data_IF_616064541958
#
_entry.id   IF_616064541958
#
_cell.length_a   1.000
_cell.length_b   1.000
_cell.length_c   1.000
_cell.angle_alpha   90.00
_cell.angle_beta   90.00
_cell.angle_gamma   90.00
#
_symmetry.space_group_name_H-M   'P 1'
#
loop_
_entity.id
_entity.type
_entity.pdbx_description
1 polymer ?
#
# COMPACT_ATOMS: atom_id res chain seq x y z
N UNK A 1 28.01 7.65 -16.96
CA UNK A 1 26.58 7.14 -16.53
C UNK A 1 26.79 6.90 -14.78
N UNK A 2 27.38 5.74 -14.52
CA UNK A 2 27.31 5.32 -13.00
C UNK A 2 27.51 6.07 -12.00
N UNK A 3 28.16 7.14 -12.38
CA UNK A 3 28.80 8.38 -10.76
C UNK A 3 27.82 9.10 -10.51
N UNK A 4 27.09 9.72 -11.41
CA UNK A 4 25.93 10.85 -11.56
C UNK A 4 24.63 9.90 -11.00
N UNK A 5 24.50 8.83 -10.82
CA UNK A 5 23.61 7.68 -10.00
C UNK A 5 23.95 7.55 -8.92
N UNK A 6 25.52 6.76 -8.43
CA UNK A 6 25.80 7.02 -7.03
C UNK A 6 25.95 7.98 -6.28
N UNK A 7 26.39 9.37 -6.95
CA UNK A 7 26.17 10.47 -6.22
C UNK A 7 24.47 11.15 -6.08
N UNK A 8 23.88 10.64 -6.43
CA UNK A 8 22.03 10.71 -6.33
C UNK A 8 22.19 10.10 -5.24
N UNK A 9 21.76 8.91 -5.48
CA UNK A 9 21.51 7.82 -4.17
C UNK A 9 22.19 8.65 -2.91
N UNK A 10 23.24 9.03 -3.06
CA UNK A 10 24.28 9.31 -1.51
C UNK A 10 23.42 10.41 -1.17
N UNK A 11 23.38 11.30 -2.03
CA UNK A 11 22.36 12.04 -1.44
C UNK A 11 20.95 12.47 -1.36
N UNK A 12 20.20 11.29 -1.57
CA UNK A 12 18.80 11.04 -1.54
C UNK A 12 18.36 10.09 -0.47
N UNK A 13 19.41 8.98 -0.45
CA UNK A 13 19.37 8.17 0.69
C UNK A 13 18.85 8.51 1.77
N UNK A 14 19.66 9.57 2.78
CA UNK A 14 19.51 9.80 4.18
C UNK A 14 17.94 10.35 3.98
N UNK A 15 17.21 11.01 2.91
CA UNK A 15 15.88 11.32 3.20
C UNK A 15 14.80 10.25 2.67
N UNK A 16 15.29 8.88 2.11
CA UNK A 16 14.44 8.04 1.77
C UNK A 16 14.47 7.23 3.08
N UNK A 17 15.42 6.76 3.73
CA UNK A 17 15.69 6.32 4.93
C UNK A 17 14.85 6.70 5.88
N UNK A 18 15.03 8.19 6.00
CA UNK A 18 14.04 8.67 7.08
C UNK A 18 12.68 8.74 7.10
N UNK A 19 12.30 9.10 5.30
CA UNK A 19 10.54 8.39 5.13
C UNK A 19 10.09 6.79 5.40
N UNK A 20 10.91 5.85 5.43
CA UNK A 20 11.01 4.65 5.94
C UNK A 20 10.96 4.30 7.02
N UNK A 21 11.73 5.02 7.77
CA UNK A 21 12.03 4.96 9.45
C UNK A 21 10.35 5.67 10.09
N UNK A 22 10.15 6.63 9.54
CA UNK A 22 9.18 7.68 10.00
C UNK A 22 7.83 6.77 10.07
N UNK A 23 7.45 6.63 8.47
CA UNK A 23 6.54 5.98 8.15
C UNK A 23 6.13 4.69 8.92
N UNK A 24 7.36 4.15 8.95
CA UNK A 24 7.11 2.65 9.94
C UNK A 24 7.07 2.88 11.33
N UNK A 25 7.62 3.76 11.92
CA UNK A 25 7.26 4.07 13.03
C UNK A 25 5.14 4.68 13.49
N UNK A 26 5.41 5.40 12.62
CA UNK A 26 3.63 6.13 12.72
C UNK A 26 2.94 4.85 12.55
N UNK A 27 3.00 3.72 11.30
CA UNK A 27 2.50 3.22 11.29
C UNK A 27 2.28 1.80 12.29
N UNK A 28 3.49 1.64 12.84
CA UNK A 28 3.42 0.47 14.13
C UNK A 28 2.35 1.48 15.51
N UNK A 29 2.86 2.54 15.57
CA UNK A 29 2.32 3.78 16.66
C UNK A 29 0.40 3.44 16.27
N UNK A 30 0.37 3.73 14.61
CA UNK A 30 -1.51 3.43 15.10
C UNK A 30 -1.67 2.34 14.41
N UNK A 31 -1.32 1.34 14.38
CA UNK A 31 -2.10 0.42 14.05
C UNK A 31 -1.97 -0.53 15.71
N UNK A 32 -1.17 0.16 16.30
CA UNK A 32 -1.12 -1.16 17.47
C UNK A 32 -2.33 -1.26 18.44
N UNK A 33 -2.61 -2.77 19.15
CA UNK A 33 -1.46 -3.59 18.80
C UNK A 33 -1.20 -4.04 18.10
N UNK A 34 -2.23 -4.86 17.14
CA UNK A 34 -1.56 -5.45 15.71
C UNK A 34 -0.74 -5.25 15.51
N UNK A 35 0.25 -4.48 15.35
CA UNK A 35 1.89 -4.55 15.07
C UNK A 35 2.69 -5.60 15.41
N UNK A 36 2.25 -5.79 16.83
CA UNK A 36 3.09 -6.81 17.59
C UNK A 36 2.07 -8.16 17.80
N UNK A 37 1.00 -8.35 17.22
CA UNK A 37 0.46 -9.38 16.92
C UNK A 37 -0.07 -9.50 15.68
N UNK A 38 1.56 -9.14 14.75
CA UNK A 38 1.22 -9.67 13.08
C UNK A 38 1.31 -10.84 12.73
N UNK A 39 1.11 -11.84 13.30
CA UNK A 39 0.81 -13.42 12.99
C UNK A 39 -0.69 -13.45 13.44
N UNK A 40 -1.48 -12.96 13.90
CA UNK A 40 -2.21 -13.99 15.01
C UNK A 40 -3.63 -12.78 15.05
N UNK A 41 -3.65 -11.65 14.70
CA UNK A 41 -4.47 -10.58 14.94
C UNK A 41 -4.81 -9.45 14.04
N UNK A 42 -6.06 -9.00 13.38
CA UNK A 42 -6.62 -8.14 12.45
C UNK A 42 -7.19 -7.09 13.21
N UNK A 43 -7.67 -5.98 12.33
CA UNK A 43 -8.85 -5.17 13.29
C UNK A 43 -10.12 -6.35 13.36
N UNK A 44 -11.02 -6.62 14.33
CA UNK A 44 -12.21 -6.97 14.91
C UNK A 44 -13.28 -6.46 13.93
N UNK A 45 -13.61 -6.77 12.29
CA UNK A 45 -14.52 -6.29 11.35
C UNK A 45 -14.37 -7.21 10.24
N UNK A 46 -15.51 -7.44 9.63
CA UNK A 46 -16.03 -8.54 8.96
C UNK A 46 -15.21 -8.60 7.72
N UNK A 47 -14.68 -7.32 7.38
CA UNK A 47 -13.83 -6.58 5.90
C UNK A 47 -12.61 -7.42 6.12
N UNK A 48 -11.69 -7.48 7.44
CA UNK A 48 -10.48 -8.09 7.53
C UNK A 48 -10.53 -9.40 7.00
N UNK A 49 -11.38 -10.45 7.19
CA UNK A 49 -11.92 -11.59 7.21
C UNK A 49 -12.23 -11.76 5.43
N UNK A 50 -12.81 -10.72 5.02
CA UNK A 50 -12.80 -10.72 3.54
C UNK A 50 -12.04 -10.54 2.55
N UNK A 51 -11.12 -9.37 3.23
CA UNK A 51 -9.85 -9.23 2.47
C UNK A 51 -8.86 -10.63 2.35
N UNK A 52 -8.56 -11.34 3.48
CA UNK A 52 -8.20 -12.02 3.55
C UNK A 52 -8.95 -13.23 2.53
N UNK A 53 -10.13 -13.42 2.14
CA UNK A 53 -10.69 -14.20 1.55
C UNK A 53 -10.24 -14.10 -0.05
N UNK A 54 -10.36 -12.68 -0.42
CA UNK A 54 -10.34 -12.03 -1.53
C UNK A 54 -8.43 -12.03 -2.04
N UNK A 55 -7.87 -11.96 -1.01
CA UNK A 55 -6.51 -12.27 -1.04
C UNK A 55 -5.95 -13.97 -1.29
N UNK A 56 -6.78 -14.82 -0.72
CA UNK A 56 -6.79 -16.61 -0.80
C UNK A 56 -7.27 -16.74 -2.01
N UNK A 57 -8.40 -16.55 -2.47
CA UNK A 57 -8.78 -16.80 -3.21
C UNK A 57 -8.25 -16.11 -4.49
N UNK A 58 -7.85 -15.08 -5.27
CA UNK A 58 -7.26 -14.71 -5.90
C UNK A 58 -5.81 -15.71 -5.91
N UNK A 59 -4.91 -15.83 -5.06
CA UNK A 59 -3.89 -16.53 -4.62
C UNK A 59 -4.20 -18.80 -5.49
N UNK A 60 -5.20 -18.92 -5.41
CA UNK A 60 -5.86 -19.78 -5.49
C UNK A 60 -6.32 -20.00 -7.01
N UNK A 61 -7.11 -19.03 -7.56
CA UNK A 61 -7.31 -19.08 -9.25
C UNK A 61 -6.59 -18.58 -9.98
N UNK A 62 -5.43 -18.09 -8.96
CA UNK A 62 -4.01 -17.91 -10.20
C UNK A 62 -3.33 -19.42 -10.52
N UNK A 63 -3.38 -20.18 -9.77
CA UNK A 63 -2.74 -21.45 -9.27
C UNK A 63 -3.95 -22.49 -10.55
N UNK A 64 -4.96 -22.60 -10.38
CA UNK A 64 -5.86 -23.73 -10.75
C UNK A 64 -6.55 -23.39 -12.05
N UNK A 65 -7.06 -21.72 -12.19
CA UNK A 65 -7.99 -21.90 -13.08
C UNK A 65 -7.84 -19.96 -13.25
N UNK A 66 -6.47 -19.65 -13.93
CA UNK A 66 -6.62 -18.15 -14.56
C UNK A 66 -7.48 -17.49 -15.06
N UNK A 67 -8.23 -18.02 -15.99
CA UNK A 67 -9.01 -17.56 -16.74
C UNK A 67 -10.55 -16.96 -16.08
N UNK A 68 -10.66 -17.69 -14.60
CA UNK A 68 -11.55 -17.88 -13.86
C UNK A 68 -11.22 -16.97 -12.22
N UNK A 69 -10.07 -16.34 -12.31
CA UNK A 69 -10.30 -15.36 -11.09
C UNK A 69 -11.01 -14.39 -10.83
N UNK A 70 -12.38 -14.03 -11.48
CA UNK A 70 -13.68 -13.36 -11.11
C UNK A 70 -14.86 -14.50 -10.23
N UNK A 71 -14.77 -15.62 -10.67
CA UNK A 71 -15.06 -16.74 -10.33
C UNK A 71 -15.17 -16.93 -8.79
N UNK A 72 -15.39 -16.32 -8.12
CA UNK A 72 -15.65 -16.60 -6.46
C UNK A 72 -16.42 -16.97 -5.84
N UNK A 73 -15.73 -18.29 -4.86
CA UNK A 73 -16.52 -19.19 -4.21
C UNK A 73 -17.70 -18.87 -3.33
N UNK A 74 -18.43 -17.37 -2.98
CA UNK A 74 -18.78 -16.83 -2.06
C UNK A 74 -20.46 -16.75 -2.77
N UNK A 75 -21.92 -17.02 -2.19
CA UNK A 75 -22.95 -17.08 -2.69
C UNK A 75 -23.01 -17.83 -3.72
N UNK A 76 -22.48 -18.77 -3.98
CA UNK A 76 -23.11 -19.67 -4.54
C UNK A 76 -24.41 -20.26 -4.86
N UNK A 77 -24.86 -20.11 -6.04
CA UNK A 77 -24.32 -20.60 -7.30
C UNK A 77 -24.00 -18.99 -8.48
N UNK A 78 -23.56 -18.47 -7.36
CA UNK A 78 -23.35 -17.04 -8.39
C UNK A 78 -21.92 -17.08 -9.02
N UNK A 79 -21.96 -16.06 -9.89
CA UNK A 79 -20.41 -16.34 -10.72
C UNK A 79 -20.04 -14.92 -10.52
N UNK A 80 -18.76 -14.61 -10.98
CA UNK A 80 -17.99 -13.32 -11.17
C UNK A 80 -18.19 -13.05 -10.04
N UNK A 81 -18.51 -13.41 -8.76
CA UNK A 81 -18.93 -12.51 -7.55
C UNK A 81 -17.68 -11.42 -6.70
N UNK A 82 -16.03 -12.02 -7.74
CA UNK A 82 -15.27 -10.79 -7.06
C UNK A 82 -14.87 -9.56 -7.59
N UNK A 83 -16.07 -9.97 -9.37
CA UNK A 83 -16.47 -8.32 -9.23
C UNK A 83 -17.08 -7.29 -9.55
N UNK A 84 -18.11 -8.18 -8.76
CA UNK A 84 -18.90 -7.40 -7.90
C UNK A 84 -18.87 -6.96 -6.42
N UNK A 85 -17.18 -6.97 -5.82
CA UNK A 85 -17.21 -6.67 -4.80
C UNK A 85 -15.68 -5.78 -5.26
N UNK A 86 -14.87 -5.09 -4.44
CA UNK A 86 -13.49 -4.67 -4.70
C UNK A 86 -12.36 -5.71 -4.99
N UNK A 87 -12.11 -6.15 -5.66
CA UNK A 87 -11.75 -7.03 -6.29
C UNK A 87 -10.09 -6.82 -5.98
N UNK A 88 -9.58 -5.85 -5.31
CA UNK A 88 -8.08 -6.06 -4.51
C UNK A 88 -7.23 -7.11 -5.32
N UNK A 89 -7.18 -7.15 -6.69
CA UNK A 89 -5.92 -7.60 -7.81
C UNK A 89 -5.06 -7.25 -7.21
N UNK A 90 -4.28 -5.75 -7.48
CA UNK A 90 -3.31 -5.90 -7.16
C UNK A 90 -2.54 -6.08 -5.50
N UNK A 91 -3.19 -6.29 -5.09
CA UNK A 91 -2.85 -6.48 -3.66
C UNK A 91 -3.02 -8.35 -3.21
N UNK A 92 -3.64 -8.82 -3.97
CA UNK A 92 -4.14 -10.14 -4.06
C UNK A 92 -3.03 -10.92 -5.19
N UNK A 93 -2.33 -10.39 -5.84
CA UNK A 93 -1.34 -10.95 -7.10
C UNK A 93 -0.14 -10.12 -6.18
N UNK A 94 0.22 -9.42 -5.26
CA UNK A 94 1.53 -8.98 -4.74
C UNK A 94 1.46 -9.89 -3.31
N UNK A 95 -0.04 -10.57 -2.93
CA UNK A 95 0.48 -11.57 -1.58
C UNK A 95 0.23 -12.98 -2.09
N UNK A 96 0.56 -13.40 -3.40
CA UNK A 96 0.14 -14.87 -4.33
C UNK A 96 1.65 -15.72 -3.69
N UNK A 97 2.58 -14.75 -3.97
CA UNK A 97 3.90 -15.26 -3.41
C UNK A 97 3.99 -15.81 -2.37
N UNK A 98 3.52 -14.97 -1.48
CA UNK A 98 3.34 -15.56 0.27
C UNK A 98 2.57 -17.03 0.42
N UNK A 99 1.58 -16.82 -0.25
CA UNK A 99 0.46 -18.21 0.07
C UNK A 99 1.09 -18.93 -0.52
N UNK A 100 1.58 -18.88 -1.90
CA UNK A 100 2.11 -20.55 -2.22
C UNK A 100 3.25 -20.99 -1.56
N UNK A 101 4.00 -19.95 -0.89
CA UNK A 101 4.97 -20.37 -0.19
C UNK A 101 4.55 -20.87 1.55
N UNK A 102 3.32 -20.92 1.60
CA UNK A 102 2.31 -21.28 2.72
C UNK A 102 2.58 -20.36 3.87
N UNK A 103 2.64 -19.18 3.48
CA UNK A 103 2.53 -17.93 4.47
C UNK A 103 1.10 -18.06 4.81
N UNK A 104 0.71 -18.23 6.68
CA UNK A 104 -0.50 -17.78 6.71
C UNK A 104 -1.59 -16.87 6.14
N UNK A 105 -2.58 -16.52 5.96
CA UNK A 105 -3.28 -15.40 5.64
C UNK A 105 -3.16 -14.05 6.26
N UNK A 106 -4.05 -14.52 7.12
CA UNK A 106 -2.97 -12.93 8.54
C UNK A 106 -1.89 -12.84 8.48
N UNK A 107 -0.87 -13.08 8.11
CA UNK A 107 0.35 -12.39 8.34
C UNK A 107 0.63 -11.65 6.61
N UNK A 108 0.14 -12.10 5.47
CA UNK A 108 0.01 -11.93 4.23
C UNK A 108 -0.99 -10.67 4.12
N UNK A 109 -2.20 -10.48 4.80
CA UNK A 109 -3.22 -9.39 4.91
C UNK A 109 -2.14 -8.42 5.77
N UNK A 110 -1.83 -8.49 7.23
CA UNK A 110 -1.09 -7.55 7.77
C UNK A 110 -0.17 -7.02 7.21
N UNK A 111 1.18 -7.90 6.40
CA UNK A 111 2.08 -7.46 5.29
C UNK A 111 1.36 -5.93 4.74
N UNK A 112 0.56 -6.80 3.58
CA UNK A 112 -0.15 -5.68 2.99
C UNK A 112 -0.84 -4.38 3.42
N UNK A 113 -1.60 -4.70 5.14
CA UNK A 113 -2.21 -3.73 4.84
C UNK A 113 -1.69 -3.05 5.83
N UNK A 114 -0.10 -3.06 6.86
CA UNK A 114 0.94 -2.38 7.48
C UNK A 114 1.77 -1.67 6.40
N UNK A 115 2.01 -2.18 5.25
CA UNK A 115 3.09 -1.62 4.04
C UNK A 115 2.30 -0.66 3.27
N UNK A 116 0.56 -0.72 2.96
CA UNK A 116 -0.18 0.20 2.61
C UNK A 116 -0.16 1.35 3.20
N UNK A 117 -0.22 1.61 4.62
CA UNK A 117 -0.26 2.43 5.33
C UNK A 117 1.19 3.02 5.10
N UNK A 118 2.13 2.25 5.25
CA UNK A 118 3.62 2.66 5.43
C UNK A 118 4.23 3.43 4.15
N UNK A 119 4.05 2.67 3.13
CA UNK A 119 4.07 3.74 1.49
C UNK A 119 3.01 4.69 1.40
N UNK A 120 1.90 4.62 2.07
CA UNK A 120 1.54 6.37 1.73
C UNK A 120 1.97 7.19 2.80
N UNK A 121 2.56 6.81 3.64
CA UNK A 121 2.87 7.90 4.63
C UNK A 121 4.27 8.22 3.51
N UNK A 122 5.42 7.10 3.48
CA UNK A 122 6.16 7.64 2.14
C UNK A 122 6.04 8.45 0.98
N UNK A 123 5.08 8.13 0.24
CA UNK A 123 4.04 8.78 -0.88
C UNK A 123 4.30 10.03 -0.30
N UNK A 124 3.46 10.08 0.88
CA UNK A 124 3.26 11.61 1.36
C UNK A 124 4.70 12.79 1.67
N UNK A 125 5.47 11.72 2.11
CA UNK A 125 7.51 12.42 2.68
C UNK A 125 7.48 12.53 1.30
N UNK A 126 7.37 11.85 0.29
CA UNK A 126 8.09 12.66 -1.16
C UNK A 126 7.38 13.70 -1.43
N UNK A 127 5.98 13.33 -1.47
CA UNK A 127 5.66 15.07 -2.32
C UNK A 127 5.93 15.99 -1.32
N UNK A 128 5.78 16.18 -0.31
CA UNK A 128 5.84 17.38 1.06
C UNK A 128 7.46 17.93 0.90
N UNK A 129 8.07 16.95 0.78
CA UNK A 129 9.72 17.27 0.92
C UNK A 129 10.26 17.75 -0.80
N UNK A 130 9.78 17.14 -1.33
CA UNK A 130 9.35 17.75 -3.21
C UNK A 130 9.47 19.38 -2.80
N UNK A 131 7.76 19.32 -2.18
CA UNK A 131 7.48 20.85 -2.42
C UNK A 131 8.06 22.27 -1.50
N UNK A 132 8.03 21.22 -0.08
CA UNK A 132 8.77 22.27 0.29
C UNK A 132 10.20 22.08 0.76
N UNK A 133 11.23 21.76 0.13
CA UNK A 133 12.48 21.71 0.37
C UNK A 133 12.79 21.06 1.98
N UNK A 134 11.71 20.75 2.78
CA UNK A 134 11.82 20.46 4.54
C UNK A 134 11.69 19.11 4.73
N UNK A 135 12.75 18.56 5.37
CA UNK A 135 12.55 17.16 5.82
C UNK A 135 11.62 17.31 7.11
N UNK A 136 11.81 18.49 7.63
CA UNK A 136 10.63 18.36 9.10
C UNK A 136 9.47 18.63 8.60
N UNK A 137 8.81 19.08 7.66
CA UNK A 137 7.75 19.16 7.15
C UNK A 137 6.95 18.11 6.47
N UNK A 138 7.99 17.31 5.83
CA UNK A 138 7.22 15.90 5.35
C UNK A 138 7.64 15.05 6.29
N UNK A 139 8.59 15.13 7.45
CA UNK A 139 7.90 13.76 8.72
C UNK A 139 6.37 14.14 9.20
N UNK A 140 6.26 15.87 9.36
CA UNK A 140 5.03 16.12 9.82
C UNK A 140 3.92 15.49 8.92
N UNK A 141 4.13 15.49 7.52
CA UNK A 141 2.61 15.47 6.33
C UNK A 141 2.42 14.16 6.41
N UNK A 142 3.91 13.14 6.99
CA UNK A 142 3.56 11.72 6.71
C UNK A 142 2.78 11.25 8.41
N UNK A 143 3.28 11.82 9.21
CA UNK A 143 2.06 11.59 10.48
C UNK A 143 0.79 11.66 10.52
N UNK A 144 0.30 12.75 9.61
CA UNK A 144 -1.21 13.17 9.21
C UNK A 144 -1.83 12.21 8.07
N UNK A 145 -1.19 11.85 7.53
CA UNK A 145 -1.39 11.40 6.24
C UNK A 145 -1.29 9.84 6.71
N UNK A 146 -0.44 9.14 7.54
CA UNK A 146 -0.90 7.92 8.39
C UNK A 146 -1.72 7.64 8.87
N UNK A 147 -2.03 8.61 9.83
CA UNK A 147 -2.75 8.95 11.38
C UNK A 147 -4.20 9.47 10.63
N UNK A 148 -4.73 9.68 9.33
CA UNK A 148 -5.88 10.90 9.17
C UNK A 148 -7.30 9.73 10.09
N UNK A 149 -8.21 10.94 10.54
CA UNK A 149 -9.51 9.99 11.02
C UNK A 149 -10.31 9.31 9.35
N UNK A 150 -10.04 9.45 8.50
CA UNK A 150 -10.44 8.84 7.72
C UNK A 150 -10.25 6.98 7.57
N UNK A 151 -8.37 6.95 7.46
CA UNK A 151 -8.24 5.62 8.34
C UNK A 151 -8.64 5.12 9.28
N UNK A 152 -9.19 5.92 10.08
CA UNK A 152 -9.42 4.88 11.29
C UNK A 152 -11.30 4.88 11.20
N UNK A 153 -11.91 5.38 10.52
CA UNK A 153 -12.96 4.95 9.86
C UNK A 153 -13.17 3.59 9.38
N UNK A 154 -12.52 3.81 8.32
CA UNK A 154 -12.19 2.72 7.12
C UNK A 154 -10.82 1.74 7.53
N UNK A 155 -10.69 1.52 9.20
CA UNK A 155 -9.26 0.75 9.44
C UNK A 155 -9.41 -0.77 9.23
N UNK A 156 -10.71 -1.38 8.88
CA UNK A 156 -10.94 -2.73 8.50
C UNK A 156 -10.78 -2.81 6.75
N UNK A 157 -10.71 -1.74 6.35
CA UNK A 157 -10.71 -1.91 4.53
C UNK A 157 -8.95 -2.12 3.98
N UNK A 158 -8.45 -3.21 3.56
CA UNK A 158 -6.74 -3.39 2.92
C UNK A 158 -6.97 -1.96 1.74
N UNK A 159 -8.26 -2.20 0.92
CA UNK A 159 -7.60 -1.57 -0.61
C UNK A 159 -7.98 -0.37 -0.09
N UNK A 160 -8.76 0.32 1.06
CA UNK A 160 -8.67 2.02 1.45
C UNK A 160 -7.10 2.48 2.41
N UNK A 161 -6.52 1.27 2.63
CA UNK A 161 -5.52 1.63 3.42
C UNK A 161 -4.51 2.44 2.06
N UNK A 162 -4.21 1.25 0.92
CA UNK A 162 -3.33 1.75 -0.01
C UNK A 162 -3.42 3.45 -0.92
N UNK A 163 -3.96 4.47 0.00
CA UNK A 163 -3.60 5.57 -0.56
C UNK A 163 -2.50 6.24 -0.93
N UNK A 164 -1.25 5.69 -1.17
CA UNK A 164 -0.12 6.01 -1.96
C UNK A 164 -0.18 6.69 -2.83
N UNK A 165 -1.31 6.06 -3.69
CA UNK A 165 -1.42 6.54 -5.23
C UNK A 165 -1.73 7.93 -5.28
N UNK A 166 -2.64 8.61 -4.68
CA UNK A 166 -2.85 10.35 -4.46
C UNK A 166 -1.49 11.05 -4.20
N UNK A 167 -1.05 11.34 -3.15
CA UNK A 167 0.40 11.69 -3.11
C UNK A 167 1.30 11.62 -4.12
N UNK A 168 1.35 10.04 -4.80
CA UNK A 168 2.64 10.02 -6.20
C UNK A 168 1.77 10.36 -6.92
N UNK A 169 0.31 10.94 -7.27
CA UNK A 169 -0.08 11.65 -8.59
C UNK A 169 0.22 12.41 -8.54
N UNK A 170 0.09 13.38 -7.16
CA UNK A 170 0.14 14.76 -7.41
C UNK A 170 1.62 15.35 -7.32
N UNK A 171 2.81 14.45 -6.78
CA UNK A 171 4.16 14.78 -6.97
C UNK A 171 4.18 14.37 -8.38
N UNK A 172 3.99 13.54 -9.29
CA UNK A 172 4.31 13.23 -10.71
C UNK A 172 3.55 14.24 -11.62
N UNK A 173 2.51 15.22 -11.28
CA UNK A 173 2.20 16.30 -11.77
C UNK A 173 3.44 17.25 -11.52
N UNK A 174 3.26 17.62 -10.10
CA UNK A 174 4.27 18.36 -10.14
C UNK A 174 5.58 18.68 -10.41
N UNK A 175 5.76 17.75 -10.64
CA UNK A 175 7.24 16.95 -11.53
C UNK A 175 6.98 17.44 -13.37
N UNK A 176 6.18 16.82 -13.54
CA UNK A 176 5.17 17.12 -15.08
C UNK A 176 5.74 18.73 -15.07
N UNK A 177 4.90 19.83 -14.61
CA UNK A 177 4.85 21.07 -14.88
C UNK A 177 6.08 21.50 -14.99
N UNK A 178 6.88 20.97 -13.23
CA UNK A 178 8.50 21.99 -13.25
C UNK A 178 9.23 21.69 -14.37
N UNK A 179 9.12 20.54 -14.66
CA UNK A 179 9.97 20.13 -15.67
C UNK A 179 9.98 20.25 -17.28
N UNK A 180 8.54 20.30 -17.50
CA UNK A 180 7.79 20.49 -18.75
C UNK A 180 8.42 18.58 -19.51
N UNK A 181 7.87 17.89 -18.57
CA UNK A 181 8.11 16.50 -18.95
C UNK A 181 7.30 15.80 -19.17
N UNK A 182 7.34 14.89 -20.45
CA UNK A 182 6.08 14.02 -21.20
C UNK A 182 6.38 12.46 -20.39
N UNK A 183 7.41 12.04 -19.65
CA UNK A 183 7.96 11.46 -18.84
C UNK A 183 7.01 10.97 -17.57
N UNK A 184 7.50 12.47 -16.59
CA UNK A 184 7.01 12.50 -15.75
C UNK A 184 5.66 12.47 -15.53
N UNK A 185 4.09 13.21 -16.92
CA UNK A 185 2.99 13.21 -17.47
C UNK A 185 2.77 11.69 -17.45
N UNK A 186 3.47 10.82 -17.69
CA UNK A 186 3.02 9.02 -18.16
C UNK A 186 2.75 8.42 -16.48
N UNK A 187 3.71 8.94 -15.59
CA UNK A 187 3.87 8.82 -14.14
C UNK A 187 2.46 9.28 -13.58
N UNK A 188 1.79 9.93 -13.68
CA UNK A 188 0.49 10.29 -13.32
C UNK A 188 -0.49 9.99 -14.01
N UNK A 189 -0.27 9.32 -15.25
CA UNK A 189 -1.85 8.57 -15.96
C UNK A 189 -1.84 9.03 -17.22
#
# INVERSE_FOLDING_TARGET
>A
MPQRLVEWCRRELPSLLLAGAASAAFTAFFTWPQALHFGTSVAEHQDSLFSMWRLSWIAHALATAPRHVFDGNVFHPEVRTLAFSDATLLEGILGTPFLWMGVPPVMVYNLLFLGGIAASGVAMFVLVRYLTASSGAAVVSTAVFTMAPYRIEHFGHLELQWAMWAPLVFWALHRAVDHASWRSGLLAG
#
